data_IF_129209806633
#
_entry.id   IF_129209806633
#
_cell.length_a   1.000
_cell.length_b   1.000
_cell.length_c   1.000
_cell.angle_alpha   90.00
_cell.angle_beta   90.00
_cell.angle_gamma   90.00
#
_symmetry.space_group_name_H-M   'P 1'
#
loop_
_entity.id
_entity.type
_entity.pdbx_description
1 polymer ?
#
# COMPACT_ATOMS: atom_id res chain seq x y z
N UNK A 1 -0.01 -12.85 16.85
CA UNK A 1 -1.00 -11.84 16.65
C UNK A 1 -1.80 -11.59 15.03
N UNK A 2 -2.43 -11.22 15.16
CA UNK A 2 -3.59 -11.57 13.78
C UNK A 2 -3.34 -10.28 12.98
N UNK A 3 -2.35 -10.04 11.90
CA UNK A 3 -2.35 -9.63 11.20
C UNK A 3 -3.10 -9.25 9.85
N UNK A 4 -3.16 -8.18 9.28
CA UNK A 4 -4.22 -8.28 8.34
C UNK A 4 -3.39 -8.51 7.03
N UNK A 5 -3.75 -10.54 7.43
CA UNK A 5 -4.17 -10.66 5.59
C UNK A 5 -5.34 -10.09 4.99
N UNK A 6 -5.63 -10.40 3.76
CA UNK A 6 -6.50 -9.66 2.69
C UNK A 6 -7.81 -9.78 3.76
N UNK A 7 -7.64 -11.76 4.49
CA UNK A 7 -9.39 -11.33 4.73
C UNK A 7 -9.19 -9.98 5.92
N UNK A 8 -8.50 -9.34 7.09
CA UNK A 8 -8.42 -7.94 7.76
C UNK A 8 -9.06 -6.83 6.72
N UNK A 9 -8.24 -6.58 5.80
CA UNK A 9 -9.01 -5.60 4.79
C UNK A 9 -10.11 -5.99 4.00
N UNK A 10 -10.65 -7.15 4.10
CA UNK A 10 -11.92 -7.65 3.50
C UNK A 10 -13.08 -7.20 4.64
N UNK A 11 -12.67 -7.84 5.98
CA UNK A 11 -13.15 -7.30 7.09
C UNK A 11 -13.59 -5.60 7.20
N UNK A 12 -12.71 -5.20 7.56
CA UNK A 12 -13.00 -3.86 7.12
C UNK A 12 -13.58 -3.21 6.02
N UNK A 13 -13.47 -3.67 5.08
CA UNK A 13 -14.73 -3.72 3.79
C UNK A 13 -16.10 -3.72 4.02
N UNK A 14 -16.08 -5.15 4.38
CA UNK A 14 -17.42 -5.86 5.33
C UNK A 14 -18.12 -5.22 6.16
N UNK A 15 -17.27 -4.43 7.34
CA UNK A 15 -17.96 -4.16 8.60
C UNK A 15 -18.66 -2.35 7.97
N UNK A 16 -17.63 -1.82 6.59
CA UNK A 16 -18.38 -0.82 5.91
C UNK A 16 -19.30 -0.81 5.63
N UNK A 17 -19.46 -1.87 4.30
CA UNK A 17 -20.61 -2.21 3.50
C UNK A 17 -22.11 -1.72 4.90
N UNK A 18 -21.46 -2.49 6.05
CA UNK A 18 -23.18 -2.55 6.86
C UNK A 18 -23.69 -1.00 7.50
N UNK A 19 -22.18 -0.46 7.66
CA UNK A 19 -22.23 1.03 7.73
C UNK A 19 -22.96 2.04 7.13
N UNK A 20 -22.49 1.87 6.02
CA UNK A 20 -23.03 2.53 4.49
C UNK A 20 -24.51 2.21 4.21
N UNK A 21 -24.72 0.79 4.37
CA UNK A 21 -26.18 0.68 4.42
C UNK A 21 -27.16 1.43 5.40
N UNK A 22 -26.41 1.30 6.69
CA UNK A 22 -27.55 2.22 7.79
C UNK A 22 -27.43 4.15 7.16
N UNK A 23 -26.30 4.23 6.87
CA UNK A 23 -26.12 5.96 6.33
C UNK A 23 -26.64 6.38 5.02
N UNK A 24 -26.62 5.37 3.95
CA UNK A 24 -27.16 5.47 2.31
C UNK A 24 -28.50 5.68 2.40
N UNK A 25 -29.02 5.88 3.73
CA UNK A 25 -30.48 6.17 3.94
C UNK A 25 -30.88 7.50 4.43
N UNK A 26 -29.70 8.45 4.86
CA UNK A 26 -29.70 9.62 5.57
C UNK A 26 -28.72 10.32 4.69
N UNK A 27 -28.61 11.28 3.34
CA UNK A 27 -28.27 12.17 2.20
C UNK A 27 -26.62 12.05 2.22
N UNK A 28 -26.43 12.44 0.80
CA UNK A 28 -25.56 13.17 0.04
C UNK A 28 -24.65 11.86 0.15
N UNK A 29 -23.87 12.00 -1.13
CA UNK A 29 -22.85 11.20 -1.96
C UNK A 29 -21.35 11.88 -1.07
N UNK A 30 -21.39 13.03 -0.36
CA UNK A 30 -20.17 13.46 0.14
C UNK A 30 -19.80 13.42 1.20
N UNK A 31 -21.05 13.02 2.05
CA UNK A 31 -20.97 12.61 3.34
C UNK A 31 -21.03 11.19 3.79
N UNK A 32 -21.73 10.13 2.82
CA UNK A 32 -21.14 8.98 3.01
C UNK A 32 -19.51 8.50 2.89
N UNK A 33 -19.12 9.32 1.56
CA UNK A 33 -18.05 8.85 1.17
C UNK A 33 -16.43 9.43 2.43
N UNK A 34 -17.10 10.65 2.55
CA UNK A 34 -16.16 10.45 3.85
C UNK A 34 -15.71 10.44 5.32
N UNK A 35 -17.47 9.89 5.53
CA UNK A 35 -17.77 8.85 6.40
C UNK A 35 -16.95 7.80 6.26
N UNK A 36 -17.06 6.78 5.33
CA UNK A 36 -16.39 5.74 4.87
C UNK A 36 -14.81 5.82 4.72
N UNK A 37 -13.88 6.88 4.20
CA UNK A 37 -12.59 7.00 4.38
C UNK A 37 -12.45 7.69 5.55
N UNK A 38 -12.97 8.17 6.59
CA UNK A 38 -12.23 8.21 7.76
C UNK A 38 -12.67 7.12 8.92
N UNK A 39 -13.91 5.99 8.80
CA UNK A 39 -13.94 5.12 9.35
C UNK A 39 -12.88 4.00 9.08
N UNK A 40 -12.34 3.81 7.49
CA UNK A 40 -11.39 3.14 7.15
C UNK A 40 -9.88 3.50 7.60
N UNK A 41 -9.97 4.70 7.53
CA UNK A 41 -8.35 5.41 8.42
C UNK A 41 -8.11 4.55 9.29
N UNK A 42 -9.32 5.14 10.57
CA UNK A 42 -9.48 5.14 11.95
C UNK A 42 -9.52 3.04 12.34
N UNK A 43 -10.09 2.14 11.76
CA UNK A 43 -9.76 1.35 12.12
C UNK A 43 -8.16 0.21 11.47
N UNK A 44 -7.43 0.95 9.93
CA UNK A 44 -6.34 0.98 9.81
C UNK A 44 -5.43 1.17 10.97
N UNK A 45 -5.61 2.10 11.91
CA UNK A 45 -4.71 3.49 12.76
C UNK A 45 -4.93 2.08 13.78
N UNK A 46 -6.32 1.56 14.19
CA UNK A 46 -6.21 0.77 15.25
C UNK A 46 -5.62 -0.75 15.14
N UNK A 47 -5.20 -1.45 14.22
CA UNK A 47 -4.63 -2.53 13.45
C UNK A 47 -3.43 -2.94 13.33
N UNK A 48 -2.40 -1.26 13.15
CA UNK A 48 -1.16 -0.98 13.09
C UNK A 48 -0.79 -1.37 11.28
N UNK A 49 -2.17 -0.76 10.71
CA UNK A 49 -1.64 -0.93 9.08
C UNK A 49 -2.15 0.86 8.81
N UNK A 50 -1.19 1.04 7.48
CA UNK A 50 -1.08 2.60 7.02
C UNK A 50 -2.24 2.01 5.96
N UNK A 51 -3.70 2.60 6.30
CA UNK A 51 -4.63 2.95 5.43
C UNK A 51 -5.29 4.79 5.18
N UNK A 52 -5.19 4.96 3.80
CA UNK A 52 -5.81 6.02 3.89
C UNK A 52 -7.03 6.10 2.45
N UNK A 53 -7.16 7.26 2.10
CA UNK A 53 -8.80 6.92 1.33
C UNK A 53 -8.82 8.94 0.57
N UNK A 54 -8.99 8.51 -0.70
CA UNK A 54 -9.65 9.65 -1.63
C UNK A 54 -11.01 9.51 -1.65
N UNK A 55 -11.85 10.06 -0.82
CA UNK A 55 -13.79 9.69 -0.80
C UNK A 55 -13.49 8.08 -0.50
N UNK A 56 -14.25 7.64 -1.63
CA UNK A 56 -14.86 5.67 -1.57
C UNK A 56 -13.85 5.48 -2.33
N UNK A 57 -12.23 6.12 -2.66
CA UNK A 57 -11.18 5.31 -3.15
C UNK A 57 -10.46 5.20 -1.89
N UNK A 58 -9.96 3.27 -1.79
CA UNK A 58 -9.32 3.30 -0.03
C UNK A 58 -8.29 2.45 -0.71
N UNK A 59 -6.79 2.81 0.46
CA UNK A 59 -5.97 1.94 0.00
C UNK A 59 -5.32 1.92 0.90
N UNK A 60 -4.25 0.94 1.48
CA UNK A 60 -3.44 0.44 2.30
C UNK A 60 -2.31 -0.33 2.14
N UNK A 61 -1.45 0.25 2.72
CA UNK A 61 -0.29 -0.58 2.95
C UNK A 61 -0.23 -2.14 3.88
N UNK A 62 -0.38 -3.23 3.12
CA UNK A 62 -0.18 -4.74 3.93
C UNK A 62 1.12 -4.55 4.92
N UNK A 63 0.80 -5.11 6.09
CA UNK A 63 2.67 -5.69 6.66
C UNK A 63 3.37 -6.28 6.12
N UNK A 64 2.97 -7.14 4.89
CA UNK A 64 3.76 -8.06 3.63
C UNK A 64 4.74 -7.39 3.52
N UNK A 65 5.48 -8.25 3.12
CA UNK A 65 7.08 -7.06 2.34
C UNK A 65 7.93 -8.63 1.85
N UNK A 66 8.63 -8.64 0.91
CA UNK A 66 9.68 -9.37 0.79
C UNK A 66 10.77 -8.48 0.09
N UNK A 67 12.02 -8.71 1.26
CA UNK A 67 13.40 -8.05 0.75
C UNK A 67 14.18 -9.30 -0.57
N UNK A 68 15.48 -8.83 -0.67
CA UNK A 68 16.19 -9.30 -1.55
C UNK A 68 17.30 -8.48 -1.17
N UNK A 69 18.63 -9.58 -0.68
CA UNK A 69 19.83 -9.09 -0.32
C UNK A 69 20.84 -9.76 -1.13
N UNK A 70 22.19 -8.92 -1.29
CA UNK A 70 23.18 -9.73 -1.70
C UNK A 70 24.30 -9.81 -0.60
N UNK A 71 24.56 -10.14 0.45
CA UNK A 71 25.29 -10.64 1.74
C UNK A 71 24.88 -10.08 2.29
N UNK A 72 25.19 -9.03 2.84
CA UNK A 72 24.55 -8.04 4.23
C UNK A 72 23.68 -6.82 4.06
N UNK A 73 23.22 -6.47 2.13
CA UNK A 73 22.91 -5.55 1.76
C UNK A 73 21.89 -5.99 0.78
N UNK A 74 20.67 -4.61 1.39
CA UNK A 74 19.60 -4.90 0.98
C UNK A 74 19.51 -4.16 -0.87
N UNK A 75 18.85 -5.04 -1.54
CA UNK A 75 19.38 -4.95 -3.11
C UNK A 75 18.10 -4.44 -3.27
N UNK A 76 16.61 -5.09 -3.19
CA UNK A 76 15.20 -4.61 -3.37
C UNK A 76 14.04 -5.02 -2.24
N UNK A 77 13.23 -4.21 -1.94
CA UNK A 77 12.25 -4.48 -0.54
C UNK A 77 10.96 -3.92 -1.67
N UNK A 78 9.85 -5.30 -1.93
CA UNK A 78 8.42 -5.58 -2.01
C UNK A 78 8.00 -5.00 -0.93
N UNK A 79 6.92 -4.56 -0.98
CA UNK A 79 5.68 -4.30 -0.14
C UNK A 79 4.53 -4.27 -0.76
N UNK A 80 3.46 -5.13 -0.17
CA UNK A 80 2.38 -5.00 -0.66
C UNK A 80 1.39 -3.94 -0.76
N UNK A 81 0.68 -3.30 -1.46
CA UNK A 81 -0.15 -2.47 -1.47
C UNK A 81 -1.47 -2.99 -2.08
N UNK A 82 -2.53 -2.76 -1.06
CA UNK A 82 -4.25 -3.02 -1.37
C UNK A 82 -4.57 -2.24 -1.55
N UNK A 83 -5.57 -1.97 -3.09
CA UNK A 83 -7.14 -1.15 -2.98
C UNK A 83 -8.09 -1.44 -3.36
N UNK A 84 -8.77 -0.29 -2.77
CA UNK A 84 -10.54 -0.54 -3.33
C UNK A 84 -10.75 0.78 -4.23
N UNK A 85 -11.44 0.13 -5.55
CA UNK A 85 -12.69 1.61 -5.49
C UNK A 85 -13.71 1.24 -5.64
N UNK A 86 -14.49 1.87 -4.83
CA UNK A 86 -16.05 1.94 -4.66
C UNK A 86 -16.31 3.20 -5.67
N UNK A 87 -15.85 4.18 -6.00
CA UNK A 87 -15.87 4.90 -6.81
C UNK A 87 -16.61 4.44 -8.23
N UNK A 88 -17.18 5.36 -9.31
CA UNK A 88 -17.95 4.92 -10.33
C UNK A 88 -16.95 5.38 -11.28
N UNK A 89 -15.95 5.73 -11.28
CA UNK A 89 -14.67 5.98 -12.12
C UNK A 89 -13.48 4.97 -12.24
N UNK A 90 -12.72 4.91 -13.07
CA UNK A 90 -11.81 3.98 -13.33
C UNK A 90 -10.44 5.10 -12.82
N UNK A 91 -9.43 4.96 -12.22
CA UNK A 91 -8.36 5.43 -10.84
C UNK A 91 -7.11 4.83 -12.01
N UNK A 92 -5.76 5.48 -12.29
CA UNK A 92 -4.92 5.26 -12.27
C UNK A 92 -3.76 5.18 -11.46
N UNK A 93 -3.46 4.76 -10.77
CA UNK A 93 -2.04 5.03 -9.96
C UNK A 93 -0.88 4.77 -10.88
N UNK A 94 0.10 5.44 -11.26
CA UNK A 94 1.35 5.48 -11.84
C UNK A 94 2.56 5.22 -10.79
N UNK A 95 3.87 4.95 -10.98
CA UNK A 95 5.02 4.99 -10.06
C UNK A 95 5.21 6.35 -10.04
N UNK A 96 5.14 7.07 -11.36
CA UNK A 96 5.41 7.88 -10.95
C UNK A 96 4.91 9.48 -10.31
N UNK A 97 3.99 9.14 -9.42
CA UNK A 97 3.07 9.55 -8.51
C UNK A 97 3.26 9.05 -7.51
N UNK A 98 4.64 8.20 -6.80
CA UNK A 98 5.59 8.07 -5.82
C UNK A 98 6.42 9.11 -5.69
N UNK A 99 6.09 10.17 -4.98
CA UNK A 99 6.77 11.23 -5.32
C UNK A 99 8.84 11.55 -4.37
N UNK A 100 8.38 10.70 -3.19
CA UNK A 100 9.47 10.32 -2.50
C UNK A 100 9.28 8.82 -1.85
N UNK A 101 10.66 8.04 -1.67
CA UNK A 101 11.00 7.19 -0.95
C UNK A 101 12.05 6.97 -0.32
N UNK A 102 12.16 6.58 0.75
CA UNK A 102 13.90 6.12 1.35
C UNK A 102 13.14 4.88 2.12
N UNK A 103 14.93 4.39 2.34
CA UNK A 103 14.57 2.91 2.94
C UNK A 103 15.89 3.35 4.12
N UNK A 104 15.50 2.82 5.67
CA UNK A 104 16.39 3.60 6.75
C UNK A 104 17.05 5.19 6.81
N UNK A 105 16.14 5.83 5.90
CA UNK A 105 16.45 7.34 5.49
C UNK A 105 17.68 7.75 4.67
N UNK A 106 17.67 6.76 3.68
CA UNK A 106 18.59 6.86 2.25
C UNK A 106 17.44 7.11 1.52
N UNK A 107 17.88 7.47 0.24
CA UNK A 107 16.72 7.75 -0.51
C UNK A 107 16.21 6.28 -1.58
N UNK A 108 15.55 6.28 -1.77
CA UNK A 108 14.83 5.30 -2.62
C UNK A 108 14.30 4.97 -4.27
N UNK A 109 14.41 4.52 -5.02
CA UNK A 109 13.38 4.49 -6.44
C UNK A 109 12.38 3.46 -6.16
N UNK A 110 11.11 3.91 -6.67
CA UNK A 110 10.39 2.80 -7.22
C UNK A 110 10.95 2.11 -8.87
N UNK A 111 10.77 0.67 -8.53
CA UNK A 111 11.37 0.08 -9.70
C UNK A 111 10.57 -0.94 -10.44
N UNK A 112 10.06 -1.16 -11.70
CA UNK A 112 9.21 -1.53 -12.90
C UNK A 112 9.52 -2.88 -13.55
N UNK A 113 10.87 -3.06 -13.56
CA UNK A 113 11.82 -4.67 -13.50
C UNK A 113 12.28 -5.17 -12.60
N UNK A 114 11.64 -5.28 -11.41
CA UNK A 114 12.53 -6.07 -10.66
C UNK A 114 13.03 -7.29 -10.53
N UNK A 115 13.06 -8.34 -11.39
CA UNK A 115 13.79 -9.08 -12.06
C UNK A 115 15.34 -8.38 -12.83
N UNK A 116 15.43 -7.31 -13.29
CA UNK A 116 16.49 -7.18 -13.96
C UNK A 116 17.16 -5.91 -13.10
N UNK A 117 16.39 -5.07 -11.98
CA UNK A 117 17.09 -4.35 -11.12
C UNK A 117 17.58 -5.03 -10.11
N UNK A 118 16.97 -6.20 -9.49
CA UNK A 118 18.38 -6.68 -8.53
C UNK A 118 18.96 -8.01 -8.77
N UNK A 119 18.99 -8.09 -10.19
CA UNK A 119 19.50 -9.50 -10.48
C UNK A 119 18.80 -10.96 -9.51
N UNK A 120 17.20 -11.01 -9.19
CA UNK A 120 16.73 -12.28 -8.26
C UNK A 120 16.76 -13.06 -9.63
N UNK A 121 16.66 -14.25 -9.05
CA UNK A 121 16.35 -15.61 -9.98
C UNK A 121 14.63 -15.52 -10.45
N UNK A 122 13.93 -14.62 -9.22
CA UNK A 122 12.34 -14.85 -9.56
C UNK A 122 12.30 -13.75 -8.33
N UNK A 123 10.55 -13.34 -8.54
CA UNK A 123 9.75 -12.60 -7.82
C UNK A 123 9.05 -13.51 -7.05
N UNK A 124 9.25 -15.01 -7.29
CA UNK A 124 8.40 -16.52 -6.25
C UNK A 124 6.22 -15.79 -7.09
N UNK A 125 5.95 -15.54 -5.96
CA UNK A 125 4.53 -15.35 -5.88
C UNK A 125 4.10 -13.80 -5.83
N UNK A 126 5.39 -13.13 -5.63
CA UNK A 126 4.86 -11.79 -5.44
C UNK A 126 4.74 -10.93 -7.03
N UNK A 127 3.52 -10.45 -7.41
CA UNK A 127 3.47 -9.67 -8.29
C UNK A 127 3.51 -8.22 -8.26
N UNK A 128 4.10 -8.04 -9.19
CA UNK A 128 4.36 -6.43 -9.09
C UNK A 128 3.23 -5.36 -9.03
N UNK A 129 3.17 -4.11 -8.81
CA UNK A 129 1.97 -3.51 -8.65
C UNK A 129 1.69 -2.81 -10.24
N UNK A 130 3.03 -2.22 -10.37
CA UNK A 130 2.99 -1.66 -11.93
C UNK A 130 2.90 -2.51 -13.04
N UNK A 131 2.82 -2.43 -14.06
CA UNK A 131 2.79 -2.79 -14.98
C UNK A 131 4.09 -2.35 -16.13
N UNK A 132 4.27 -2.78 -17.03
CA UNK A 132 5.99 -2.15 -17.89
C UNK A 132 5.62 -0.98 -17.90
N UNK A 133 4.80 0.00 -18.68
CA UNK A 133 4.52 1.39 -18.14
C UNK A 133 4.63 2.09 -17.18
N UNK A 134 4.82 1.52 -16.08
CA UNK A 134 4.37 1.92 -14.76
C UNK A 134 3.01 2.48 -14.11
N UNK A 135 2.29 1.69 -14.26
CA UNK A 135 0.98 2.01 -14.22
C UNK A 135 -0.14 0.64 -13.71
N UNK A 136 -1.20 1.06 -13.09
CA UNK A 136 -2.01 0.23 -12.63
C UNK A 136 -3.15 0.94 -12.20
N UNK A 137 -4.68 0.23 -13.45
CA UNK A 137 -5.65 0.62 -13.64
C UNK A 137 -6.60 0.06 -12.77
N UNK A 138 -7.28 0.63 -11.86
CA UNK A 138 -8.72 0.01 -10.90
C UNK A 138 -9.86 0.84 -12.03
N UNK A 139 -10.64 -0.10 -12.16
CA UNK A 139 -12.02 -0.21 -12.43
C UNK A 139 -13.06 0.37 -11.17
N UNK A 140 -14.15 0.80 -11.68
CA UNK A 140 -15.29 0.53 -10.51
C UNK A 140 -15.54 -0.39 -9.79
N UNK A 141 -16.12 -0.88 -9.05
CA UNK A 141 -16.06 -1.91 -8.30
C UNK A 141 -16.94 -2.27 -6.48
N UNK A 142 -18.08 -2.36 -6.74
CA UNK A 142 -18.83 -2.19 -5.71
C UNK A 142 -18.64 -3.63 -4.98
N UNK A 143 -18.06 -4.69 -4.94
CA UNK A 143 -17.94 -5.61 -4.36
C UNK A 143 -16.86 -5.66 -2.82
N UNK A 144 -17.71 -5.14 -2.07
CA UNK A 144 -16.65 -5.05 -0.67
C UNK A 144 -15.70 -6.43 -0.37
N UNK A 145 -15.94 -7.64 -0.75
CA UNK A 145 -15.43 -9.08 -0.89
C UNK A 145 -13.79 -8.98 -1.22
N UNK A 146 -13.66 -8.27 -2.05
CA UNK A 146 -12.50 -8.13 -3.20
C UNK A 146 -11.95 -7.04 -3.13
N UNK A 147 -10.49 -6.89 -2.54
CA UNK A 147 -9.37 -5.96 -2.99
C UNK A 147 -8.43 -6.07 -3.84
N UNK A 148 -8.14 -5.37 -4.53
CA UNK A 148 -7.09 -5.82 -5.94
C UNK A 148 -5.30 -5.23 -4.78
N UNK A 149 -4.40 -6.08 -4.64
CA UNK A 149 -3.26 -5.90 -4.27
C UNK A 149 -2.37 -6.62 -5.04
N UNK A 150 -1.42 -5.68 -4.95
CA UNK A 150 0.45 -5.78 -5.76
C UNK A 150 1.73 -5.69 -4.91
N UNK A 151 2.14 -5.29 -5.31
CA UNK A 151 3.46 -5.72 -4.74
C UNK A 151 4.64 -3.85 -5.45
N UNK A 152 4.66 -3.12 -4.32
CA UNK A 152 5.41 -1.63 -4.70
C UNK A 152 6.82 -2.01 -4.81
N UNK A 153 8.20 -2.13 -5.43
CA UNK A 153 9.10 -2.10 -5.61
C UNK A 153 10.32 -1.25 -5.23
N UNK A 154 10.71 -1.28 -4.61
CA UNK A 154 11.86 -0.05 -3.88
C UNK A 154 13.10 -0.46 -3.96
N UNK A 155 14.32 0.02 -4.30
CA UNK A 155 15.54 -0.03 -4.49
C UNK A 155 16.59 1.10 -3.77
N UNK A 156 17.35 1.01 -3.24
CA UNK A 156 18.06 1.74 -2.50
C UNK A 156 18.94 2.61 -4.20
N UNK A 157 19.05 3.82 -3.13
CA UNK A 157 19.99 4.78 -4.86
C UNK A 157 20.77 5.39 -3.98
N UNK A 158 21.72 5.75 -4.92
CA UNK A 158 23.00 5.69 -4.46
C UNK A 158 23.98 4.70 -3.81
N UNK A 159 25.59 5.07 -3.13
CA UNK A 159 26.47 4.51 -2.62
C UNK A 159 25.82 4.20 -0.99
N UNK A 160 25.07 4.41 -0.82
CA UNK A 160 23.71 3.68 0.10
C UNK A 160 24.08 2.19 1.09
N UNK A 161 24.85 1.90 1.75
CA UNK A 161 24.24 0.35 2.16
C UNK A 161 23.61 -0.16 2.66
N UNK A 162 22.11 0.33 2.23
CA UNK A 162 21.09 0.14 3.33
C UNK A 162 21.66 -1.99 3.81
N UNK A 163 21.18 -1.80 5.53
CA UNK A 163 21.45 -3.50 5.82
C UNK A 163 20.23 -4.44 4.95
N UNK A 164 20.42 -5.62 5.14
CA UNK A 164 19.77 -6.63 4.36
C UNK A 164 18.78 -6.93 5.82
N UNK A 165 19.03 -5.71 6.95
CA UNK A 165 17.86 -5.96 7.75
C UNK A 165 17.27 -4.88 7.90
N UNK A 166 16.92 -3.72 7.21
CA UNK A 166 16.19 -2.65 7.35
C UNK A 166 15.47 -2.67 8.10
N UNK A 167 15.12 -1.58 9.16
CA UNK A 167 14.28 -1.23 10.08
C UNK A 167 12.92 -0.19 9.64
N UNK A 168 13.10 0.50 8.64
CA UNK A 168 11.86 1.77 7.74
C UNK A 168 12.04 1.88 6.64
N UNK A 169 10.63 1.53 6.19
CA UNK A 169 10.38 2.64 4.23
C UNK A 169 9.74 3.33 4.89
N UNK A 170 9.72 4.57 4.50
CA UNK A 170 9.21 5.44 4.32
C UNK A 170 8.83 5.74 2.59
N UNK A 171 7.30 6.23 2.32
CA UNK A 171 7.07 6.63 1.09
C UNK A 171 5.92 7.53 0.84
N UNK A 172 6.03 8.43 0.32
CA UNK A 172 5.18 9.52 -0.09
C UNK A 172 4.38 9.27 -1.74
N UNK A 173 2.85 9.92 -1.57
CA UNK A 173 2.28 9.42 -2.82
C UNK A 173 1.51 10.50 -3.35
N UNK A 174 1.29 10.81 -4.30
CA UNK A 174 -0.38 11.86 -4.93
C UNK A 174 -0.98 10.70 -5.62
N UNK A 175 -2.64 10.60 -5.01
CA UNK A 175 -3.41 9.60 -5.51
C UNK A 175 -4.47 10.26 -5.59
N UNK A 176 -5.37 10.66 -6.49
CA UNK A 176 -6.69 11.35 -6.54
C UNK A 176 -6.75 12.41 -6.00
N UNK A 177 -5.82 12.86 -5.84
CA UNK A 177 -5.15 14.65 -5.42
C UNK A 177 -5.26 14.45 -4.06
N UNK A 178 -4.94 13.54 -3.16
CA UNK A 178 -4.90 13.23 -1.89
C UNK A 178 -3.35 12.72 -2.17
N UNK A 179 -2.71 13.46 -1.30
CA UNK A 179 -0.98 13.09 -0.31
C UNK A 179 -0.93 12.30 0.58
N UNK A 180 -0.55 11.23 0.29
CA UNK A 180 -0.37 10.47 2.07
C UNK A 180 0.83 10.24 1.66
N UNK A 181 1.56 10.21 2.65
CA UNK A 181 2.86 9.12 3.28
C UNK A 181 2.50 8.08 4.60
N UNK A 182 3.52 7.19 3.94
CA UNK A 182 2.98 5.87 4.35
C UNK A 182 4.13 5.22 4.92
N UNK A 183 4.60 4.67 6.44
CA UNK A 183 5.46 4.36 6.60
C UNK A 183 5.58 2.82 7.01
N UNK A 184 6.28 2.24 6.95
CA UNK A 184 6.63 0.81 7.33
C UNK A 184 7.84 0.22 7.82
N UNK A 185 7.66 0.19 9.69
CA UNK A 185 8.68 -0.44 10.40
C UNK A 185 9.11 -2.03 10.36
N UNK A 186 10.24 -2.56 10.36
CA UNK A 186 10.56 -3.54 10.78
C UNK A 186 11.05 -3.89 12.44
N UNK A 187 10.50 -3.96 13.27
CA UNK A 187 10.51 -4.30 14.72
C UNK A 187 12.08 -5.25 15.03
N UNK A 188 12.81 -5.39 15.66
CA UNK A 188 13.53 -6.16 15.89
C UNK A 188 12.72 -7.53 16.39
N UNK A 189 11.97 -7.86 16.74
CA UNK A 189 11.40 -9.35 16.83
C UNK A 189 11.12 -10.02 15.44
N UNK A 190 11.13 -8.80 14.25
CA UNK A 190 10.93 -9.40 12.81
C UNK A 190 9.71 -9.00 12.18
N UNK A 191 8.90 -8.76 13.57
CA UNK A 191 6.88 -8.15 13.02
C UNK A 191 7.55 -7.02 12.14
N UNK A 192 6.29 -6.73 11.69
CA UNK A 192 6.29 -5.41 10.14
C UNK A 192 5.06 -4.85 10.93
N UNK A 193 5.17 -3.82 11.68
CA UNK A 193 3.69 -2.78 11.68
C UNK A 193 3.79 -1.20 10.38
N UNK A 194 2.60 -1.07 10.28
CA UNK A 194 2.50 0.13 8.87
C UNK A 194 2.00 1.18 9.50
N UNK A 195 1.57 2.57 8.88
CA UNK A 195 1.54 3.42 9.82
C UNK A 195 1.45 4.75 8.52
N UNK A 196 0.30 5.55 8.70
CA UNK A 196 0.17 6.54 7.74
C UNK A 196 0.71 8.14 8.41
N UNK A 197 1.59 8.36 7.88
CA UNK A 197 2.28 9.68 8.94
C UNK A 197 1.29 11.48 8.40
#
# INVERSE_FOLDING_TARGET
MEMMTRRSFLKITGAMALAVGAAGALSGCDAVDNALGSFFQQYGDQKGHAADSAGSFMYALSNQYQPWSYGEELVLLAVEFQVKNLTNETVTFKASDITSATIDGHKAKVVLDPKKAANVSGLGKYTPLFDANGTKTYGPGKDLNKAEAGYICFQPEGEAHVNKNWSSLEFTFNLKGNTSTFVMNRNADGSVTSARK
#
